data_IF_890031959696
#
_entry.id   IF_890031959696
#
_cell.length_a   1.000
_cell.length_b   1.000
_cell.length_c   1.000
_cell.angle_alpha   90.00
_cell.angle_beta   90.00
_cell.angle_gamma   90.00
#
_symmetry.space_group_name_H-M   'P 1'
#
loop_
_entity.id
_entity.type
_entity.pdbx_description
1 polymer ?
#
# COMPACT_ATOMS: atom_id res chain seq x y z
N UNK A 1 -31.72 6.58 -50.44
CA UNK A 1 -31.04 7.28 -48.68
C UNK A 1 -31.15 6.39 -47.81
N UNK A 2 -30.88 5.32 -47.19
CA UNK A 2 -30.87 4.81 -45.92
C UNK A 2 -29.50 4.37 -45.64
N UNK A 3 -28.95 5.69 -45.13
CA UNK A 3 -27.40 5.57 -44.30
C UNK A 3 -27.21 4.49 -43.10
N UNK A 4 -26.60 3.13 -43.65
CA UNK A 4 -25.43 2.63 -42.67
C UNK A 4 -25.12 3.29 -41.13
N UNK A 5 -26.15 2.74 -40.00
CA UNK A 5 -25.98 3.86 -38.78
C UNK A 5 -25.86 2.30 -37.97
N UNK A 6 -24.67 1.05 -38.34
CA UNK A 6 -24.68 0.30 -37.86
C UNK A 6 -23.05 -0.24 -36.95
N UNK A 7 -22.56 0.77 -37.77
CA UNK A 7 -20.51 0.58 -37.65
C UNK A 7 -20.28 1.36 -36.74
N UNK A 8 -20.82 2.54 -35.85
CA UNK A 8 -20.48 3.14 -35.50
C UNK A 8 -20.41 2.59 -33.38
N UNK A 9 -21.36 2.29 -33.34
CA UNK A 9 -21.74 2.17 -31.65
C UNK A 9 -20.79 0.76 -31.20
N UNK A 10 -20.78 -0.37 -32.05
CA UNK A 10 -19.91 -1.39 -32.14
C UNK A 10 -18.11 -0.94 -31.52
N UNK A 11 -17.81 0.11 -32.13
CA UNK A 11 -16.44 0.66 -32.34
C UNK A 11 -16.44 1.08 -31.19
N UNK A 12 -17.37 2.19 -30.57
CA UNK A 12 -16.87 3.05 -29.24
C UNK A 12 -17.38 2.08 -28.04
N UNK A 13 -18.19 0.69 -27.97
CA UNK A 13 -18.14 -0.22 -26.87
C UNK A 13 -16.85 -0.93 -27.08
N UNK A 14 -16.55 -1.29 -28.27
CA UNK A 14 -15.19 -2.11 -27.87
C UNK A 14 -13.94 -1.43 -27.84
N UNK A 15 -13.89 0.20 -27.48
CA UNK A 15 -12.95 0.94 -27.66
C UNK A 15 -12.85 1.53 -26.24
N UNK A 16 -13.79 1.53 -25.77
CA UNK A 16 -14.39 1.16 -23.71
C UNK A 16 -13.78 0.35 -23.36
N UNK A 17 -14.02 -0.84 -23.86
CA UNK A 17 -13.92 -2.07 -23.36
C UNK A 17 -12.12 -2.54 -23.61
N UNK A 18 -11.35 -1.36 -24.41
CA UNK A 18 -9.79 -1.73 -24.58
C UNK A 18 -8.84 -0.74 -23.41
N UNK A 19 -9.65 -0.23 -22.50
CA UNK A 19 -9.23 0.80 -21.04
C UNK A 19 -9.01 -0.58 -20.22
N UNK A 20 -7.64 -1.23 -20.72
CA UNK A 20 -7.00 -2.49 -20.08
C UNK A 20 -6.74 -1.79 -18.33
N UNK A 21 -7.06 -2.43 -17.46
CA UNK A 21 -6.10 -2.61 -16.10
C UNK A 21 -4.72 -1.92 -16.23
N UNK A 22 -4.67 -0.70 -16.37
CA UNK A 22 -3.13 -0.44 -16.20
C UNK A 22 -3.14 0.34 -14.78
N UNK A 23 -3.42 -1.00 -13.82
CA UNK A 23 -2.44 -0.95 -12.40
C UNK A 23 -1.38 -0.57 -12.45
N UNK A 24 -0.65 0.06 -11.81
CA UNK A 24 0.90 0.57 -12.15
C UNK A 24 1.82 -0.59 -11.37
N UNK A 25 2.69 -1.06 -11.86
CA UNK A 25 3.88 -1.96 -10.94
C UNK A 25 4.05 -0.78 -9.74
N UNK A 26 4.03 -1.58 -9.14
CA UNK A 26 4.79 -0.93 -7.52
C UNK A 26 5.87 -0.92 -7.87
N UNK A 27 6.76 -2.02 -7.89
CA UNK A 27 7.98 -2.15 -8.35
C UNK A 27 9.08 -0.22 -9.20
N UNK A 28 8.05 -0.46 -10.15
CA UNK A 28 7.88 0.96 -11.10
C UNK A 28 7.97 2.40 -10.29
N UNK A 29 6.94 2.24 -9.58
CA UNK A 29 6.31 3.20 -8.65
C UNK A 29 7.15 3.55 -8.23
N UNK A 30 8.01 2.40 -6.71
CA UNK A 30 8.39 2.73 -5.90
C UNK A 30 10.82 3.20 -6.15
N UNK A 31 11.00 2.59 -7.39
CA UNK A 31 12.11 2.92 -8.29
C UNK A 31 11.71 4.84 -8.31
N UNK A 32 10.89 4.63 -9.14
CA UNK A 32 10.58 5.93 -9.18
C UNK A 32 10.76 6.91 -7.84
N UNK A 33 9.94 6.66 -6.86
CA UNK A 33 10.06 7.45 -5.67
C UNK A 33 11.72 7.44 -5.24
N UNK A 34 12.22 6.30 -5.44
CA UNK A 34 14.11 6.37 -4.93
C UNK A 34 14.32 7.51 -5.87
N UNK A 35 14.89 7.45 -6.71
CA UNK A 35 15.48 8.50 -7.85
C UNK A 35 14.99 9.82 -7.85
N UNK A 36 13.50 9.89 -7.17
CA UNK A 36 13.34 11.36 -6.76
C UNK A 36 13.04 11.99 -5.64
N UNK A 37 13.72 11.05 -4.80
CA UNK A 37 13.55 11.42 -2.80
C UNK A 37 12.23 11.63 -2.59
N UNK A 38 11.50 10.95 -2.74
CA UNK A 38 9.91 10.98 -1.73
C UNK A 38 9.94 9.41 -1.60
N UNK A 39 8.35 9.33 -0.88
CA UNK A 39 7.96 8.00 -0.41
C UNK A 39 6.26 7.90 -0.83
N UNK A 40 6.05 6.82 -1.70
CA UNK A 40 4.90 6.38 -1.62
C UNK A 40 3.96 6.07 -0.33
N UNK A 41 3.25 6.61 -0.72
CA UNK A 41 1.86 6.06 0.73
C UNK A 41 1.10 4.96 0.22
N UNK A 42 1.09 4.34 1.14
CA UNK A 42 0.88 2.54 1.42
C UNK A 42 -0.51 2.90 2.49
N UNK A 43 -1.90 2.94 1.91
CA UNK A 43 -2.57 2.95 2.73
C UNK A 43 -3.96 1.89 2.95
N UNK A 44 -3.99 1.20 3.75
CA UNK A 44 -5.27 0.53 4.24
C UNK A 44 -6.53 0.65 4.01
N UNK A 45 -7.22 -0.02 2.95
CA UNK A 45 -8.75 -0.11 3.04
C UNK A 45 -9.38 -1.22 3.51
N UNK A 46 -10.76 -0.95 4.09
CA UNK A 46 -11.46 -1.86 4.76
C UNK A 46 -13.09 -2.38 4.51
N UNK A 47 -13.21 -0.97 3.48
CA UNK A 47 -14.83 -1.01 3.43
C UNK A 47 -14.32 0.57 2.00
N UNK A 48 -16.01 0.70 1.64
CA UNK A 48 -16.20 1.96 0.80
C UNK A 48 -15.51 3.37 1.29
N UNK A 49 -15.87 3.73 2.51
CA UNK A 49 -16.13 4.71 2.65
C UNK A 49 -13.74 5.00 3.03
N UNK A 50 -13.29 4.14 3.12
CA UNK A 50 -12.12 4.47 3.73
C UNK A 50 -11.27 4.32 1.83
N UNK A 51 -11.91 3.46 1.32
CA UNK A 51 -11.25 3.72 -0.23
C UNK A 51 -11.93 4.98 -0.68
N UNK A 52 -12.61 5.51 -0.73
CA UNK A 52 -12.88 6.75 -1.10
C UNK A 52 -12.74 8.18 -0.46
N UNK A 53 -12.21 7.91 0.90
CA UNK A 53 -11.02 8.84 1.24
C UNK A 53 -10.02 9.35 0.79
N UNK A 54 -9.31 7.95 0.96
CA UNK A 54 -8.28 7.78 0.05
C UNK A 54 -8.06 8.01 -1.14
N UNK A 55 -9.04 7.83 -2.26
CA UNK A 55 -9.30 8.03 -3.33
C UNK A 55 -9.23 9.41 -3.69
N UNK A 56 -10.12 10.42 -3.28
CA UNK A 56 -10.14 11.71 -3.20
C UNK A 56 -9.01 12.29 -3.15
N UNK A 57 -8.42 12.19 -1.39
CA UNK A 57 -6.86 12.67 -1.15
C UNK A 57 -6.16 13.23 -2.34
N UNK A 58 -5.89 11.24 -2.90
CA UNK A 58 -5.09 11.62 -3.89
C UNK A 58 -4.84 11.72 -5.56
N UNK A 59 -6.91 11.75 -5.97
CA UNK A 59 -6.69 12.46 -6.88
C UNK A 59 -6.80 13.99 -6.97
N UNK A 60 -7.16 14.81 -5.75
CA UNK A 60 -6.54 16.18 -5.15
C UNK A 60 -5.70 16.49 -5.51
N UNK A 61 -4.43 15.86 -5.07
CA UNK A 61 -3.26 16.03 -4.80
C UNK A 61 -2.09 15.77 -6.06
N UNK A 62 -2.96 14.91 -7.07
CA UNK A 62 -2.04 14.47 -7.95
C UNK A 62 -1.15 13.04 -7.46
N UNK A 63 -1.62 12.42 -6.89
CA UNK A 63 -0.43 11.94 -6.35
C UNK A 63 -0.82 10.27 -6.88
N UNK A 64 0.50 9.46 -6.61
CA UNK A 64 0.49 7.68 -6.68
C UNK A 64 0.01 7.26 -5.83
N UNK A 65 -0.32 6.33 -5.41
CA UNK A 65 -0.61 5.33 -4.13
C UNK A 65 -0.62 3.81 -4.44
N UNK A 66 -0.44 3.14 -3.11
CA UNK A 66 -0.96 1.88 -3.23
C UNK A 66 -2.06 1.27 -2.41
N UNK A 67 -2.89 0.67 -2.75
CA UNK A 67 -4.25 0.56 -2.13
C UNK A 67 -3.71 -1.03 -1.55
N UNK A 68 -3.44 -0.78 -0.27
CA UNK A 68 -3.30 -1.69 0.46
C UNK A 68 -4.37 -2.54 1.31
N UNK A 69 -3.80 -3.99 1.62
CA UNK A 69 -5.21 -4.38 1.94
C UNK A 69 -4.87 -5.86 2.98
N UNK A 70 -4.99 -5.32 3.82
CA UNK A 70 -4.52 -6.68 5.33
C UNK A 70 -5.79 -7.96 5.15
N UNK A 71 -5.02 -9.32 5.08
CA UNK A 71 -6.34 -9.96 5.94
C UNK A 71 -7.12 -9.90 6.82
N UNK A 72 -6.89 -9.00 7.72
CA UNK A 72 -7.79 -8.68 8.53
C UNK A 72 -8.84 -7.69 7.95
N UNK A 73 -8.70 -6.94 6.76
CA UNK A 73 -9.09 -6.23 6.05
C UNK A 73 -10.38 -7.34 5.03
N UNK A 74 -10.10 -8.41 4.80
CA UNK A 74 -10.64 -9.28 3.26
C UNK A 74 -11.37 -10.04 4.41
N UNK A 75 -10.83 -10.25 5.83
CA UNK A 75 -11.67 -11.35 6.46
C UNK A 75 -13.06 -10.25 7.00
N UNK A 76 -13.16 -9.19 6.83
CA UNK A 76 -14.13 -8.18 7.50
C UNK A 76 -14.67 -7.84 6.28
N UNK A 77 -14.25 -7.24 5.05
CA UNK A 77 -15.25 -7.02 3.95
C UNK A 77 -15.46 -8.14 3.04
N UNK A 78 -14.74 -9.08 2.71
CA UNK A 78 -15.12 -10.53 1.90
C UNK A 78 -13.99 -10.03 0.48
N UNK A 79 -13.19 -10.79 0.20
CA UNK A 79 -11.88 -10.86 -0.79
C UNK A 79 -12.08 -10.11 -1.72
N UNK A 80 -13.63 -10.88 -2.31
CA UNK A 80 -14.13 -10.54 -3.81
C UNK A 80 -14.93 -8.99 -3.81
N UNK A 81 -15.13 -8.64 -2.86
CA UNK A 81 -15.65 -6.98 -3.22
C UNK A 81 -14.51 -6.13 -2.40
N UNK A 82 -13.59 -6.39 -1.74
CA UNK A 82 -12.66 -5.42 -1.63
C UNK A 82 -11.36 -5.52 -2.31
N UNK A 83 -11.72 -6.49 -3.38
CA UNK A 83 -11.05 -6.65 -4.53
C UNK A 83 -11.40 -5.93 -5.96
N UNK A 84 -12.46 -6.20 -5.91
CA UNK A 84 -13.66 -5.68 -6.94
C UNK A 84 -13.85 -3.80 -6.66
N UNK A 85 -13.88 -3.34 -5.35
CA UNK A 85 -13.52 -2.04 -5.03
C UNK A 85 -12.53 -1.35 -5.39
N UNK A 86 -11.43 -1.97 -5.13
CA UNK A 86 -9.84 -1.15 -5.39
C UNK A 86 -9.43 -1.46 -6.98
N UNK A 87 -10.17 -2.00 -7.87
CA UNK A 87 -10.23 -2.33 -9.15
C UNK A 87 -10.97 -1.14 -9.81
N UNK A 88 -12.14 -1.31 -9.74
CA UNK A 88 -12.80 -0.04 -9.99
C UNK A 88 -12.50 1.11 -9.99
N UNK A 89 -12.00 1.49 -8.14
CA UNK A 89 -11.44 2.80 -7.63
C UNK A 89 -9.92 3.23 -8.63
N UNK A 90 -9.20 1.81 -8.51
CA UNK A 90 -8.15 2.35 -9.82
C UNK A 90 -8.34 2.33 -11.05
N UNK A 91 -8.91 2.32 -11.93
CA UNK A 91 -9.83 1.90 -13.03
C UNK A 91 -10.22 3.58 -13.23
N UNK A 92 -11.26 4.26 -12.27
CA UNK A 92 -12.14 5.51 -12.84
C UNK A 92 -11.13 6.71 -13.05
N UNK A 93 -9.78 6.46 -11.24
CA UNK A 93 -8.54 7.88 -10.89
C UNK A 93 -7.72 7.97 -12.29
N UNK A 94 -7.39 7.00 -13.32
CA UNK A 94 -6.49 7.68 -13.94
C UNK A 94 -5.25 8.20 -13.57
N UNK A 95 -5.34 7.23 -12.22
CA UNK A 95 -3.85 7.62 -11.01
C UNK A 95 -2.88 6.67 -11.22
N UNK A 96 -1.36 6.63 -11.05
CA UNK A 96 -0.82 5.36 -10.73
C UNK A 96 -1.21 4.35 -9.64
N UNK A 97 -1.78 3.78 -9.92
CA UNK A 97 -2.28 2.97 -7.94
C UNK A 97 -1.38 1.55 -8.52
N UNK A 98 -1.19 0.97 -7.49
CA UNK A 98 -0.72 -0.56 -7.39
C UNK A 98 -1.81 -1.14 -6.13
N UNK A 99 -1.87 -2.67 -5.91
CA UNK A 99 -3.39 -2.83 -5.36
C UNK A 99 -2.17 -4.35 -4.65
N UNK A 100 -2.02 -4.12 -3.27
CA UNK A 100 -1.06 -4.33 -2.23
C UNK A 100 -1.53 -5.35 -1.93
N UNK A 101 -1.38 -6.77 -1.33
CA UNK A 101 -1.95 -7.72 -0.07
C UNK A 101 -0.69 -7.29 0.65
N UNK A 102 -1.04 -7.04 2.24
CA UNK A 102 -0.81 -7.09 3.42
C UNK A 102 -0.60 -7.65 4.74
N UNK A 103 0.73 -7.96 4.48
CA UNK A 103 1.62 -9.43 5.60
C UNK A 103 0.18 -10.78 4.82
N UNK A 104 0.62 -10.92 3.63
CA UNK A 104 -0.06 -12.30 3.23
C UNK A 104 0.81 -13.27 4.16
N UNK A 105 -0.02 -14.30 4.84
CA UNK A 105 0.46 -15.66 5.62
C UNK A 105 0.33 -16.78 5.11
N UNK A 106 -0.10 -17.03 3.62
CA UNK A 106 -0.36 -18.45 3.27
C UNK A 106 -0.34 -18.32 1.77
N UNK A 107 0.38 -19.41 0.55
CA UNK A 107 0.27 -19.19 -0.72
C UNK A 107 -0.87 -19.20 -1.01
N UNK A 108 -1.57 -19.68 -0.50
CA UNK A 108 -2.81 -19.81 -1.17
C UNK A 108 -3.70 -18.72 -1.06
N UNK A 109 -3.67 -17.69 0.54
CA UNK A 109 -3.73 -16.36 0.21
C UNK A 109 -3.28 -15.53 -0.95
N UNK A 110 -1.93 -15.31 -1.36
CA UNK A 110 -1.75 -14.95 -2.19
C UNK A 110 -2.21 -15.41 -4.07
N UNK A 111 -2.08 -16.68 -3.72
CA UNK A 111 -2.95 -17.07 -5.50
C UNK A 111 -4.51 -16.57 -5.37
N UNK A 112 -5.26 -16.60 -4.12
CA UNK A 112 -6.67 -15.50 -4.28
C UNK A 112 -6.42 -14.24 -4.85
N UNK A 113 -5.23 -14.02 -4.11
CA UNK A 113 -5.21 -11.79 -4.55
C UNK A 113 -4.72 -12.19 -5.83
N UNK A 114 -3.81 -12.27 -6.07
CA UNK A 114 -3.67 -12.46 -7.42
C UNK A 114 -4.70 -12.68 -8.90
N UNK A 115 -5.75 -14.02 -8.70
CA UNK A 115 -6.35 -14.58 -9.45
C UNK A 115 -7.85 -13.40 -9.29
N UNK A 116 -7.78 -11.91 -8.24
CA UNK A 116 -8.49 -11.02 -8.24
C UNK A 116 -8.07 -9.66 -8.21
N UNK A 117 -6.93 -9.75 -9.41
CA UNK A 117 -6.59 -8.55 -9.75
C UNK A 117 -5.67 -7.51 -8.84
N UNK A 118 -4.53 -8.39 -7.46
CA UNK A 118 -3.42 -7.82 -7.28
C UNK A 118 -2.35 -8.52 -7.68
N UNK A 119 -1.90 -6.77 -8.36
CA UNK A 119 -0.61 -6.82 -9.14
C UNK A 119 0.94 -6.50 -8.28
N UNK A 120 0.39 -6.56 -6.82
CA UNK A 120 1.42 -6.54 -5.54
C UNK A 120 0.65 -6.84 -4.98
N UNK A 121 1.76 -8.42 -4.68
CA UNK A 121 1.47 -9.22 -2.52
C UNK A 121 2.69 -9.02 -1.56
N UNK A 122 2.53 -8.88 -0.54
CA UNK A 122 3.23 -9.47 0.05
C UNK A 122 3.06 -10.53 0.84
N UNK A 123 4.75 -11.63 1.24
CA UNK A 123 4.46 -12.48 2.36
C UNK A 123 5.20 -12.41 3.31
N UNK A 124 4.63 -12.33 4.34
CA UNK A 124 5.44 -12.10 5.94
C UNK A 124 5.83 -13.36 6.29
N UNK A 125 7.31 -13.97 6.06
CA UNK A 125 8.50 -14.70 6.83
C UNK A 125 8.73 -13.99 7.99
N UNK A 126 8.94 -12.81 8.13
CA UNK A 126 9.93 -12.02 9.54
C UNK A 126 9.95 -13.07 10.55
N UNK A 127 8.75 -13.63 11.02
CA UNK A 127 8.98 -14.61 12.33
C UNK A 127 10.33 -16.10 11.97
N UNK A 128 10.24 -16.21 10.64
CA UNK A 128 10.92 -17.29 10.35
C UNK A 128 12.44 -16.43 10.75
N UNK A 129 13.73 -18.30 10.31
CA UNK A 129 14.95 -18.00 10.55
C UNK A 129 14.96 -17.53 8.92
N UNK A 130 16.11 -16.73 8.88
CA UNK A 130 15.96 -15.97 7.48
C UNK A 130 16.51 -17.15 6.40
N UNK A 131 16.95 -18.37 6.65
CA UNK A 131 17.13 -19.75 5.78
C UNK A 131 15.71 -19.95 5.02
N UNK A 132 14.66 -19.77 6.46
CA UNK A 132 13.15 -20.61 6.04
C UNK A 132 12.63 -19.29 5.22
N UNK A 133 12.76 -18.00 5.77
CA UNK A 133 12.05 -17.16 5.28
C UNK A 133 12.75 -16.70 3.43
N UNK A 134 13.67 -16.98 3.53
CA UNK A 134 13.89 -16.86 1.69
C UNK A 134 13.39 -18.08 0.67
N UNK A 135 13.50 -19.21 1.88
CA UNK A 135 12.50 -20.68 0.73
C UNK A 135 11.06 -19.63 0.51
N UNK A 136 10.24 -19.42 1.38
CA UNK A 136 9.05 -19.22 1.53
C UNK A 136 8.72 -17.96 0.48
N UNK A 137 9.54 -17.00 0.65
CA UNK A 137 9.55 -15.99 -0.03
C UNK A 137 9.78 -16.00 -1.72
N UNK A 138 11.06 -16.67 -2.14
CA UNK A 138 11.37 -16.96 -3.04
C UNK A 138 10.47 -18.08 -4.39
N UNK A 139 9.65 -19.17 -2.98
CA UNK A 139 8.28 -19.44 -3.96
C UNK A 139 7.01 -18.78 -4.05
N UNK A 140 6.83 -17.38 -3.28
CA UNK A 140 5.89 -16.28 -3.88
C UNK A 140 6.51 -15.58 -4.85
N UNK A 141 8.06 -15.54 -4.89
CA UNK A 141 8.56 -14.61 -6.07
C UNK A 141 8.35 -15.48 -7.05
N UNK A 142 8.77 -16.58 -7.26
CA UNK A 142 8.59 -17.41 -8.50
C UNK A 142 7.33 -17.57 -9.36
N UNK A 143 6.35 -17.75 -7.93
CA UNK A 143 5.05 -17.45 -8.57
C UNK A 143 3.91 -16.42 -9.24
N UNK A 144 4.54 -15.30 -8.49
CA UNK A 144 4.27 -14.10 -8.64
C UNK A 144 4.81 -12.90 -9.97
N UNK A 145 6.03 -13.60 -10.23
CA UNK A 145 6.97 -12.82 -11.70
C UNK A 145 6.62 -13.53 -12.50
N UNK A 146 6.29 -14.67 -12.53
CA UNK A 146 5.76 -15.67 -13.49
C UNK A 146 4.33 -14.91 -14.98
N UNK A 147 4.02 -14.12 -13.32
CA UNK A 147 2.45 -13.26 -13.70
C UNK A 147 2.38 -11.94 -13.94
N UNK A 148 3.75 -11.58 -13.78
CA UNK A 148 4.04 -10.07 -13.99
C UNK A 148 3.14 -9.34 -12.78
N UNK A 149 3.78 -9.84 -11.34
CA UNK A 149 3.39 -9.38 -10.12
C UNK A 149 4.55 -8.93 -9.48
N UNK A 150 4.66 -7.61 -8.41
CA UNK A 150 5.87 -7.32 -7.75
C UNK A 150 5.25 -7.91 -6.25
N UNK A 151 6.58 -8.50 -6.05
CA UNK A 151 6.50 -8.76 -4.57
C UNK A 151 7.53 -7.82 -3.66
N UNK A 152 6.92 -7.94 -2.32
CA UNK A 152 7.47 -7.28 -1.16
C UNK A 152 7.84 -8.35 -0.05
N UNK A 153 8.82 -8.15 0.25
CA UNK A 153 9.40 -9.37 1.31
C UNK A 153 9.89 -8.30 2.57
N UNK A 154 9.87 -8.99 3.81
CA UNK A 154 10.09 -8.36 4.64
C UNK A 154 11.34 -9.30 6.09
N UNK A 155 12.47 -7.87 6.57
CA UNK A 155 13.61 -8.83 7.25
C UNK A 155 13.28 -7.87 9.02
N UNK A 156 14.00 -8.53 9.38
CA UNK A 156 13.70 -7.77 10.43
C UNK A 156 11.60 -8.35 11.25
N UNK A 157 11.71 -7.66 12.19
CA UNK A 157 10.25 -7.39 12.23
C UNK A 157 9.56 -5.64 12.83
N UNK A 158 8.53 -6.12 13.31
CA UNK A 158 7.94 -4.52 13.68
C UNK A 158 8.20 -4.77 14.90
N UNK A 159 8.85 -4.14 15.85
CA UNK A 159 8.72 -4.61 16.98
C UNK A 159 9.41 -3.11 17.51
N UNK A 160 9.70 -2.93 18.72
CA UNK A 160 11.06 -1.65 19.36
C UNK A 160 11.80 -2.44 19.80
N UNK A 161 11.83 -3.49 19.69
CA UNK A 161 13.39 -4.48 20.35
C UNK A 161 14.73 -4.76 19.05
N UNK A 162 15.47 -3.92 20.08
CA UNK A 162 16.34 -4.11 19.14
C UNK A 162 16.81 -5.58 18.63
N UNK A 163 16.44 -6.37 18.84
CA UNK A 163 16.73 -7.95 19.17
C UNK A 163 16.32 -8.24 17.48
N UNK A 164 15.02 -7.65 17.62
CA UNK A 164 14.09 -8.10 16.15
C UNK A 164 14.56 -7.27 15.24
N UNK A 165 15.56 -6.49 15.10
CA UNK A 165 15.91 -5.12 13.70
C UNK A 165 16.24 -6.27 12.70
N UNK A 166 16.70 -5.48 11.49
CA UNK A 166 16.94 -6.22 10.68
C UNK A 166 18.53 -6.33 10.37
N UNK A 167 19.30 -6.89 9.87
CA UNK A 167 20.81 -7.15 9.86
C UNK A 167 21.33 -7.07 8.30
N UNK A 168 22.18 -5.87 7.87
CA UNK A 168 22.20 -5.47 6.82
C UNK A 168 22.80 -6.54 5.54
N UNK A 169 23.77 -7.28 6.23
CA UNK A 169 23.90 -8.60 5.44
C UNK A 169 22.95 -9.62 5.45
N UNK A 170 21.91 -9.72 6.39
CA UNK A 170 21.11 -10.82 6.14
C UNK A 170 19.64 -9.83 5.09
N UNK A 171 20.03 -8.67 5.31
CA UNK A 171 18.95 -8.06 3.92
C UNK A 171 19.55 -8.11 3.10
N UNK A 172 20.93 -8.07 2.76
CA UNK A 172 21.38 -8.17 1.15
C UNK A 172 21.52 -9.68 0.88
N UNK A 173 21.43 -10.43 1.59
CA UNK A 173 21.24 -11.98 1.33
C UNK A 173 20.17 -12.67 0.73
N UNK A 174 19.24 -12.13 1.39
CA UNK A 174 17.45 -11.88 1.48
C UNK A 174 17.13 -11.38 -0.12
N UNK A 175 17.81 -11.05 -0.38
CA UNK A 175 17.42 -9.63 -1.72
C UNK A 175 18.05 -10.59 -2.83
N UNK A 176 19.13 -11.04 -2.85
CA UNK A 176 19.68 -11.95 -3.68
C UNK A 176 19.66 -13.16 -3.84
N UNK A 177 18.86 -13.84 -2.81
CA UNK A 177 18.66 -15.04 -2.88
C UNK A 177 17.08 -15.20 -3.47
N UNK A 178 16.49 -14.34 -3.35
CA UNK A 178 14.97 -14.23 -3.25
C UNK A 178 14.52 -13.44 -4.66
N UNK A 179 15.09 -12.24 -4.97
CA UNK A 179 14.69 -11.70 -6.32
C UNK A 179 13.61 -11.03 -5.88
N UNK A 180 13.44 -10.43 -4.21
CA UNK A 180 12.00 -9.40 -4.50
C UNK A 180 12.15 -8.20 -4.81
N UNK A 181 10.76 -7.44 -4.86
CA UNK A 181 11.05 -6.22 -5.97
C UNK A 181 11.13 -5.12 -5.10
N UNK A 182 11.11 -5.12 -3.82
CA UNK A 182 11.15 -4.61 -2.54
C UNK A 182 11.05 -4.84 -1.03
N UNK A 183 12.05 -4.53 -0.26
CA UNK A 183 11.63 -4.83 1.23
C UNK A 183 11.51 -4.54 2.23
N UNK A 184 10.64 -4.44 3.24
CA UNK A 184 10.33 -4.05 4.31
C UNK A 184 11.49 -4.06 5.19
N UNK A 185 12.05 -3.00 5.90
CA UNK A 185 12.70 -3.57 7.39
C UNK A 185 12.78 -3.18 8.47
N UNK A 186 12.64 -4.49 9.55
CA UNK A 186 12.09 -3.78 11.12
C UNK A 186 13.76 -3.14 11.74
N UNK A 187 13.42 -1.81 11.86
CA UNK A 187 14.21 -0.35 12.19
C UNK A 187 13.62 -0.13 12.84
N UNK A 188 12.82 -0.63 14.28
CA UNK A 188 12.34 0.12 15.33
C UNK A 188 10.97 0.60 15.21
N UNK A 189 10.27 0.68 14.17
CA UNK A 189 8.61 0.98 14.04
C UNK A 189 7.90 -0.38 14.87
N UNK A 190 6.89 0.00 15.24
CA UNK A 190 5.28 -0.52 15.81
C UNK A 190 4.18 -0.19 15.90
N UNK A 191 3.65 -1.35 15.21
CA UNK A 191 2.16 -0.53 15.44
C UNK A 191 1.06 0.19 16.33
N UNK A 192 1.43 1.83 15.73
CA UNK A 192 0.82 2.97 16.61
C UNK A 192 0.81 2.70 17.97
N UNK A 193 2.15 2.48 17.93
CA UNK A 193 3.53 3.25 19.31
C UNK A 193 4.18 4.20 18.68
N UNK A 194 5.04 5.20 19.37
CA UNK A 194 6.31 6.02 19.32
C UNK A 194 6.68 4.95 19.31
N UNK A 195 7.43 5.19 17.92
CA UNK A 195 8.60 4.62 17.37
C UNK A 195 9.84 5.30 17.91
N UNK A 196 11.01 4.36 17.69
CA UNK A 196 12.48 4.74 17.91
C UNK A 196 13.03 4.16 16.85
N UNK A 197 13.16 5.20 15.43
CA UNK A 197 13.91 4.42 14.52
C UNK A 197 15.27 4.31 14.47
N UNK A 198 16.10 2.67 14.31
CA UNK A 198 17.52 3.11 14.16
C UNK A 198 18.32 3.91 12.67
N UNK A 199 18.18 5.01 12.27
CA UNK A 199 18.42 5.48 11.20
C UNK A 199 19.76 5.07 10.57
N UNK A 200 20.43 4.73 11.38
CA UNK A 200 22.22 4.62 11.20
C UNK A 200 21.89 2.79 10.73
N UNK A 201 21.05 2.10 11.12
CA UNK A 201 20.82 0.81 10.80
C UNK A 201 20.36 0.84 9.22
N UNK A 202 19.70 1.88 9.41
CA UNK A 202 18.67 2.34 7.74
C UNK A 202 19.83 2.87 6.90
N UNK A 203 20.54 3.70 7.30
CA UNK A 203 21.30 3.87 6.14
C UNK A 203 22.70 2.62 5.71
N UNK A 204 22.90 1.83 6.83
CA UNK A 204 23.63 0.31 6.39
C UNK A 204 23.25 -0.50 5.66
N UNK A 205 21.62 -0.83 5.72
CA UNK A 205 21.14 -1.80 4.92
C UNK A 205 21.01 -0.88 3.55
N UNK A 206 20.25 0.41 3.26
CA UNK A 206 20.58 1.17 1.83
C UNK A 206 21.40 0.80 1.05
N UNK A 207 22.82 0.86 1.90
CA UNK A 207 24.44 0.90 1.49
C UNK A 207 24.61 -0.55 1.22
N UNK A 208 23.87 -1.88 0.90
CA UNK A 208 23.97 -3.40 0.63
C UNK A 208 22.79 -3.13 -0.51
N UNK A 209 21.86 -2.75 -0.55
CA UNK A 209 20.86 -3.34 -1.68
C UNK A 209 20.28 -1.98 -2.30
N UNK A 210 19.78 -2.07 -3.88
CA UNK A 210 19.47 -1.25 -4.44
C UNK A 210 18.00 -1.37 -4.90
N UNK A 211 17.49 -2.09 -4.11
CA UNK A 211 15.90 -2.48 -4.13
C UNK A 211 15.14 -1.13 -2.96
N UNK A 212 14.08 -0.92 -3.76
CA UNK A 212 13.22 0.31 -2.92
C UNK A 212 13.45 -0.38 -1.20
N UNK A 213 13.12 0.31 -0.12
CA UNK A 213 12.89 -0.30 1.33
C UNK A 213 11.99 0.80 1.40
N UNK A 214 10.85 -0.03 2.01
CA UNK A 214 9.49 -0.26 3.07
C UNK A 214 10.12 0.30 4.24
N UNK A 215 9.15 1.35 5.36
CA UNK A 215 8.78 1.60 6.36
C UNK A 215 7.28 0.88 6.89
N UNK A 216 7.53 0.03 7.15
CA UNK A 216 6.25 -0.47 8.18
C UNK A 216 5.52 0.27 9.28
N UNK A 217 4.87 0.18 9.67
CA UNK A 217 4.41 1.02 11.63
C UNK A 217 4.40 2.27 10.94
N UNK A 218 3.85 2.93 9.58
CA UNK A 218 4.55 4.69 9.53
C UNK A 218 3.51 4.95 10.50
N UNK A 219 2.48 4.77 10.80
CA UNK A 219 1.21 5.46 12.22
C UNK A 219 1.74 5.93 13.55
N UNK A 220 1.94 7.14 13.96
CA UNK A 220 2.86 7.45 15.11
C UNK A 220 4.06 7.71 14.99
N UNK A 221 4.51 7.29 14.21
CA UNK A 221 6.40 8.32 13.59
C UNK A 221 6.09 9.63 13.53
N UNK A 222 6.97 10.10 14.30
CA UNK A 222 7.23 12.12 13.59
C UNK A 222 7.30 11.87 13.02
N UNK A 223 6.96 13.53 11.98
CA UNK A 223 6.82 13.88 10.96
C UNK A 223 8.46 13.95 10.24
N UNK A 224 9.47 14.75 11.08
CA UNK A 224 10.71 14.66 10.97
C UNK A 224 11.34 13.68 10.81
N UNK A 225 11.16 12.46 11.46
CA UNK A 225 11.53 11.00 11.56
C UNK A 225 11.20 10.16 9.93
N UNK A 226 9.75 10.70 9.77
CA UNK A 226 9.23 10.16 8.31
C UNK A 226 9.82 11.39 7.48
N UNK A 227 10.50 12.29 7.56
CA UNK A 227 11.40 12.85 6.58
C UNK A 227 12.92 12.73 6.21
N UNK A 228 13.26 12.19 7.58
CA UNK A 228 14.83 11.50 7.60
C UNK A 228 14.70 10.29 7.32
N UNK A 229 13.66 9.10 7.12
CA UNK A 229 13.84 7.57 6.84
C UNK A 229 13.49 7.90 5.22
N UNK A 230 12.64 8.81 4.42
CA UNK A 230 12.68 9.11 3.23
C UNK A 230 13.63 9.56 2.36
N UNK A 231 14.70 10.16 3.23
CA UNK A 231 16.17 10.88 2.53
C UNK A 231 17.19 10.02 2.90
N UNK A 232 16.79 8.70 3.67
CA UNK A 232 18.02 7.50 4.04
C UNK A 232 17.34 6.43 2.85
N UNK A 233 16.29 6.94 2.15
CA UNK A 233 16.09 5.67 1.10
C UNK A 233 14.87 4.75 1.33
N UNK A 234 13.98 5.31 1.99
CA UNK A 234 12.52 4.61 2.40
C UNK A 234 11.92 5.12 0.94
N UNK A 235 10.83 4.08 0.57
CA UNK A 235 10.69 4.61 -0.83
C UNK A 235 9.02 4.11 -0.54
N UNK A 236 8.67 3.52 0.58
CA UNK A 236 7.09 3.03 0.68
C UNK A 236 6.77 2.98 2.32
N UNK A 237 5.66 3.90 2.78
CA UNK A 237 5.30 3.74 3.89
C UNK A 237 4.13 3.44 3.95
N UNK A 238 4.02 2.30 4.93
CA UNK A 238 2.45 1.95 5.15
C UNK A 238 1.94 2.90 6.77
N UNK A 239 0.38 3.39 6.07
CA UNK A 239 -0.38 3.97 7.01
C UNK A 239 -1.87 3.14 7.20
N UNK A 240 -2.30 3.12 8.45
CA UNK A 240 -3.50 1.91 8.59
C UNK A 240 -4.38 2.62 10.32
N UNK A 241 -3.48 2.95 11.80
CA UNK A 241 -3.96 3.42 12.79
C UNK A 241 -4.12 4.68 12.72
N UNK A 242 -3.78 5.08 12.13
CA UNK A 242 -3.94 6.87 12.20
C UNK A 242 -5.85 6.80 11.03
N UNK A 243 -5.53 6.01 9.59
CA UNK A 243 -6.75 6.17 9.14
C UNK A 243 -8.02 6.23 9.81
N UNK A 244 -7.61 4.66 10.99
CA UNK A 244 -8.83 3.91 11.46
C UNK A 244 -9.24 4.86 12.58
N UNK A 245 -8.13 5.87 13.63
CA UNK A 245 -8.63 6.80 14.18
C UNK A 245 -9.97 7.72 14.09
N UNK A 246 -8.75 8.00 12.42
CA UNK A 246 -9.81 9.53 11.76
C UNK A 246 -11.22 9.27 11.48
N UNK A 247 -11.39 7.88 11.32
CA UNK A 247 -12.60 7.11 10.80
C UNK A 247 -14.04 7.12 12.11
N UNK A 248 -13.29 7.01 13.40
CA UNK A 248 -13.76 7.09 14.26
C UNK A 248 -14.12 8.31 15.24
N UNK A 249 -13.27 9.15 14.87
CA UNK A 249 -13.28 10.80 15.47
C UNK A 249 -14.35 11.35 14.59
N UNK A 250 -13.81 10.98 13.37
CA UNK A 250 -15.21 11.64 12.02
C UNK A 250 -16.87 11.03 12.67
N UNK A 251 -17.11 9.75 12.83
CA UNK A 251 -18.29 8.74 12.80
C UNK A 251 -18.57 9.80 14.48
N UNK A 252 -17.86 9.41 15.61
CA UNK A 252 -18.33 10.20 16.72
C UNK A 252 -18.67 11.42 16.58
N UNK A 253 -18.37 12.51 15.65
CA UNK A 253 -18.98 13.72 15.50
C UNK A 253 -20.03 13.58 14.84
N UNK A 254 -20.20 12.69 13.81
CA UNK A 254 -20.91 12.75 12.52
C UNK A 254 -22.50 12.46 13.60
N UNK A 255 -22.41 11.70 14.74
CA UNK A 255 -24.06 11.23 15.45
C UNK A 255 -23.66 12.16 16.31
N UNK A 256 -22.75 12.99 16.99
CA UNK A 256 -23.30 14.51 17.62
C UNK A 256 -24.26 15.37 16.94
N UNK A 257 -23.57 15.86 15.60
CA UNK A 257 -23.93 16.87 14.76
C UNK A 257 -25.15 15.98 14.09
N UNK A 258 -25.58 15.08 14.01
CA UNK A 258 -26.76 14.38 13.55
C UNK A 258 -27.33 13.71 14.32
N UNK A 259 -28.00 14.13 15.73
CA UNK A 259 -28.30 12.90 16.65
C UNK A 259 -29.58 12.13 16.23
N UNK A 260 -30.55 12.84 15.56
CA UNK A 260 -31.72 12.24 14.98
C UNK A 260 -31.66 11.68 13.02
N UNK A 261 -30.62 11.94 12.83
CA UNK A 261 -30.64 11.39 11.36
C UNK A 261 -30.68 9.49 11.78
N UNK A 262 -31.39 9.00 10.97
CA UNK A 262 -31.78 7.82 10.10
C UNK A 262 -30.92 7.27 8.86
N UNK A 263 -30.38 8.28 8.78
CA UNK A 263 -29.44 8.09 7.41
C UNK A 263 -27.92 7.75 7.89
N UNK A 264 -27.32 6.77 7.70
CA UNK A 264 -26.24 6.05 7.83
C UNK A 264 -24.88 7.60 7.04
N UNK A 265 -25.41 8.01 5.65
CA UNK A 265 -24.46 9.01 4.84
C UNK A 265 -24.65 9.86 5.43
N UNK A 266 -25.34 10.25 6.37
CA UNK A 266 -25.17 12.30 7.18
C UNK A 266 -23.77 12.02 8.19
N UNK A 267 -24.07 10.45 8.71
CA UNK A 267 -22.57 10.27 9.59
C UNK A 267 -21.62 9.98 8.55
N UNK A 268 -21.16 9.22 8.06
CA UNK A 268 -20.04 8.46 7.67
C UNK A 268 -19.25 9.43 6.47
N UNK A 269 -19.75 10.92 6.03
CA UNK A 269 -19.38 11.63 5.66
C UNK A 269 -18.32 12.36 6.14
N UNK A 270 -18.69 12.57 7.77
CA UNK A 270 -17.88 13.38 8.71
C UNK A 270 -16.13 11.86 8.70
N UNK A 271 -16.52 10.79 8.63
CA UNK A 271 -15.57 9.64 8.60
C UNK A 271 -15.03 9.83 7.59
N UNK A 272 -15.07 9.88 6.43
CA UNK A 272 -14.15 10.05 4.89
C UNK A 272 -13.95 11.46 4.97
N UNK A 273 -14.50 12.44 5.72
CA UNK A 273 -13.82 13.82 5.50
C UNK A 273 -12.31 14.23 6.44
N UNK A 274 -12.57 13.24 7.77
CA UNK A 274 -11.67 13.15 8.49
C UNK A 274 -10.56 11.87 8.23
N UNK A 275 -10.33 11.53 7.51
CA UNK A 275 -10.06 10.14 6.90
C UNK A 275 -8.94 10.79 5.98
N UNK A 276 -9.50 11.58 4.80
CA UNK A 276 -9.13 12.11 3.60
C UNK A 276 -8.10 13.09 4.15
N UNK A 277 -8.39 14.42 5.15
CA UNK A 277 -7.71 15.36 5.61
C UNK A 277 -5.95 13.83 6.23
N UNK A 278 -6.10 13.21 6.58
CA UNK A 278 -4.99 12.53 7.11
C UNK A 278 -4.18 11.89 5.97
N UNK A 279 -5.07 11.19 4.77
CA UNK A 279 -4.22 11.26 3.48
C UNK A 279 -3.70 12.09 3.19
N UNK A 280 -4.33 13.10 3.00
CA UNK A 280 -3.42 14.67 2.39
C UNK A 280 -2.58 15.15 3.30
N UNK A 281 -2.77 14.83 4.00
CA UNK A 281 -1.59 15.61 5.20
C UNK A 281 -0.80 14.15 5.19
N UNK A 282 0.09 12.52 4.65
CA UNK A 282 0.73 11.73 4.72
C UNK A 282 1.34 12.01 3.43
N UNK A 283 0.02 12.07 2.24
CA UNK A 283 0.65 12.57 0.69
C UNK A 283 2.18 13.67 0.65
N UNK A 284 1.51 14.55 1.32
CA UNK A 284 2.44 15.90 1.30
C UNK A 284 3.28 15.78 2.48
N UNK A 285 3.27 14.92 3.91
CA UNK A 285 4.61 14.49 4.06
C UNK A 285 5.63 13.73 3.50
N UNK A 286 5.27 13.01 2.76
CA UNK A 286 6.00 11.67 2.22
C UNK A 286 5.94 12.21 0.35
N UNK A 287 5.96 13.62 0.41
CA UNK A 287 6.31 14.25 -0.56
C UNK A 287 6.11 13.74 -2.16
N UNK A 288 4.60 12.87 -1.91
CA UNK A 288 4.16 12.24 -3.49
C UNK A 288 3.19 13.49 -4.29
N UNK A 289 2.65 13.96 -3.39
CA UNK A 289 2.08 15.14 -4.23
C UNK A 289 2.50 15.87 -5.81
N UNK A 290 2.19 15.71 -6.96
CA UNK A 290 2.02 15.89 -8.19
C UNK A 290 3.19 14.95 -9.18
N UNK A 291 3.59 13.91 -7.79
CA UNK A 291 4.49 12.50 -8.77
C UNK A 291 3.98 11.37 -9.25
N UNK A 292 2.67 12.00 -10.39
CA UNK A 292 2.27 11.13 -11.54
C UNK A 292 3.48 10.66 -12.32
#
# INVERSE_FOLDING_TARGET
MISDISGTRLVEIKTLLIWRYMLTSSKDMLLKAQREGYAVGAFNISNLETLKAIMVAAEKLRSPLILQIAEGSINYAGLAYIAALAREAAQMSGLPIAIHLDHGKTLEMIKKCIDLGFNSVMIDGSHLSLADNIVLTKEVVDLAHSKSIDVEGEIGKLSSNPDDFANPVGVKEFVDKTNVDYVAVGIGSSHGVKANLDLDLLYRIKNQVDVPLVLHGGSGVSDDEIKKVIKSGICKINIHTEIRKAFIEGFKKGLEENPTSNDMRDILKYSMDEMQKVVEEKIQLFGSGGKI
#
